data_IF_364989522535
#
_entry.id   IF_364989522535
#
_cell.length_a   1.000
_cell.length_b   1.000
_cell.length_c   1.000
_cell.angle_alpha   90.00
_cell.angle_beta   90.00
_cell.angle_gamma   90.00
#
_symmetry.space_group_name_H-M   'P 1'
#
loop_
_entity.id
_entity.type
_entity.pdbx_description
1 polymer ?
#
# COMPACT_ATOMS: atom_id res chain seq x y z
N UNK A 1 -5.48 3.48 -42.85
CA UNK A 1 -4.55 3.81 -41.63
C UNK A 1 -5.90 5.01 -40.86
N UNK A 2 -6.70 5.30 -40.83
CA UNK A 2 -7.72 6.47 -40.13
C UNK A 2 -8.90 5.41 -39.43
N UNK A 3 -8.87 4.11 -38.79
CA UNK A 3 -9.75 3.38 -38.49
C UNK A 3 -9.23 3.04 -36.57
N UNK A 4 -7.97 2.94 -36.56
CA UNK A 4 -7.12 2.89 -35.42
C UNK A 4 -7.13 3.94 -34.11
N UNK A 5 -7.40 5.65 -34.72
CA UNK A 5 -7.35 6.94 -34.03
C UNK A 5 -9.03 6.81 -32.93
N UNK A 6 -9.52 6.59 -33.44
CA UNK A 6 -11.39 6.40 -33.06
C UNK A 6 -11.92 5.82 -31.61
N UNK A 7 -10.86 5.41 -31.05
CA UNK A 7 -10.95 4.63 -29.66
C UNK A 7 -10.63 4.69 -28.79
N UNK A 8 -9.24 5.62 -28.75
CA UNK A 8 -9.06 6.40 -28.05
C UNK A 8 -9.94 7.32 -26.81
N UNK A 9 -10.21 8.23 -27.67
CA UNK A 9 -11.20 9.52 -27.18
C UNK A 9 -12.66 9.53 -26.56
N UNK A 10 -13.09 7.92 -26.41
CA UNK A 10 -14.23 7.83 -26.23
C UNK A 10 -14.52 8.21 -24.57
N UNK A 11 -13.48 8.44 -23.37
CA UNK A 11 -14.44 8.77 -22.19
C UNK A 11 -13.51 9.93 -21.69
N UNK A 12 -12.40 10.29 -22.65
CA UNK A 12 -11.78 11.53 -22.15
C UNK A 12 -11.21 12.18 -23.20
N UNK A 13 -10.87 13.47 -22.96
CA UNK A 13 -10.48 14.43 -24.01
C UNK A 13 -8.84 14.14 -24.12
N UNK A 14 -8.36 13.40 -23.10
CA UNK A 14 -6.58 12.87 -22.93
C UNK A 14 -6.24 11.44 -23.33
N UNK A 15 -5.38 11.71 -23.71
CA UNK A 15 -5.15 9.83 -24.22
C UNK A 15 -4.75 9.32 -23.31
N UNK A 16 -5.33 7.69 -22.95
CA UNK A 16 -5.29 6.62 -22.03
C UNK A 16 -3.87 6.02 -22.15
N UNK A 17 -3.23 6.07 -20.97
CA UNK A 17 -1.89 5.61 -20.88
C UNK A 17 -1.81 4.06 -20.85
N UNK A 18 -2.19 3.41 -19.79
CA UNK A 18 -2.32 2.37 -19.49
C UNK A 18 -3.74 2.15 -18.67
N UNK A 19 -4.47 0.99 -18.43
CA UNK A 19 -5.48 0.57 -17.74
C UNK A 19 -4.96 0.16 -15.98
N UNK A 20 -5.65 0.06 -15.10
CA UNK A 20 -5.12 0.26 -13.69
C UNK A 20 -5.99 -0.87 -13.41
N UNK A 21 -5.89 -1.98 -13.13
CA UNK A 21 -6.74 -3.72 -12.62
C UNK A 21 -7.05 -3.13 -11.30
N UNK A 22 -8.60 -3.51 -11.14
CA UNK A 22 -8.87 -3.06 -9.84
C UNK A 22 -9.04 -4.49 -9.03
N UNK A 23 -9.10 -4.61 -7.71
CA UNK A 23 -9.26 -6.05 -7.14
C UNK A 23 -10.58 -6.73 -7.17
N UNK A 24 -11.68 -5.56 -7.76
CA UNK A 24 -12.59 -6.09 -7.90
C UNK A 24 -12.88 -6.71 -9.02
N UNK A 25 -13.59 -7.73 -9.25
CA UNK A 25 -14.27 -8.43 -10.75
C UNK A 25 -15.16 -8.12 -11.33
N UNK A 26 -15.56 -8.40 -12.33
CA UNK A 26 -16.79 -8.64 -12.85
C UNK A 26 -16.11 -9.79 -14.51
N UNK A 27 -17.46 -10.96 -13.98
CA UNK A 27 -17.14 -12.01 -15.29
C UNK A 27 -16.10 -12.49 -14.53
N UNK A 28 -14.89 -12.69 -13.20
CA UNK A 28 -14.37 -13.41 -12.69
C UNK A 28 -12.65 -12.57 -12.82
N UNK A 29 -12.72 -11.59 -14.56
CA UNK A 29 -11.93 -10.80 -14.23
C UNK A 29 -12.05 -9.50 -13.79
N UNK A 30 -10.35 -9.01 -13.74
CA UNK A 30 -10.12 -7.39 -12.83
C UNK A 30 -10.73 -6.65 -13.81
N UNK A 31 -11.62 -5.82 -12.80
CA UNK A 31 -11.88 -4.64 -13.32
C UNK A 31 -11.00 -3.62 -14.37
N UNK A 32 -11.23 -2.91 -15.50
CA UNK A 32 -10.10 -2.30 -15.65
C UNK A 32 -10.45 -1.13 -15.96
N UNK A 33 -9.69 0.00 -15.15
CA UNK A 33 -9.73 1.33 -14.99
C UNK A 33 -8.97 2.49 -15.78
N UNK A 34 -9.70 3.08 -16.76
CA UNK A 34 -8.71 3.66 -17.57
C UNK A 34 -7.92 4.97 -16.61
N UNK A 35 -6.88 5.25 -17.08
CA UNK A 35 -5.90 6.49 -16.41
C UNK A 35 -5.24 7.32 -17.53
N UNK A 36 -4.99 8.50 -16.92
CA UNK A 36 -4.38 9.70 -17.79
C UNK A 36 -3.04 9.62 -17.02
N UNK A 37 -1.59 10.55 -17.82
CA UNK A 37 -0.46 10.35 -17.14
C UNK A 37 -0.80 11.61 -15.88
N UNK A 38 -1.37 12.25 -16.12
CA UNK A 38 -1.21 13.69 -15.32
C UNK A 38 -1.65 12.84 -13.62
N UNK A 39 -2.89 11.76 -13.72
CA UNK A 39 -3.11 11.03 -12.46
C UNK A 39 -2.00 10.95 -11.48
N UNK A 40 -1.04 10.19 -11.97
CA UNK A 40 0.70 9.93 -11.07
C UNK A 40 0.79 11.47 -10.29
N UNK A 41 0.46 12.47 -11.36
CA UNK A 41 1.04 13.07 -9.99
C UNK A 41 -0.02 13.99 -9.26
N UNK A 42 -1.34 13.93 -9.39
CA UNK A 42 -2.15 14.21 -8.38
C UNK A 42 -2.22 12.89 -7.04
N UNK A 43 -1.36 11.51 -7.44
CA UNK A 43 -1.45 10.48 -6.28
C UNK A 43 -0.41 10.73 -5.70
N UNK A 44 0.41 11.08 -6.51
CA UNK A 44 2.12 11.62 -5.77
C UNK A 44 1.78 13.24 -4.60
N UNK A 45 1.12 13.69 -5.08
CA UNK A 45 0.52 14.93 -4.26
C UNK A 45 -0.25 14.70 -2.54
N UNK A 46 -1.19 13.36 -3.02
CA UNK A 46 -1.94 12.95 -1.90
C UNK A 46 -1.04 12.15 -1.09
N UNK A 47 0.09 11.18 -1.65
CA UNK A 47 1.54 10.81 -0.96
C UNK A 47 1.97 11.87 -0.52
N UNK A 48 2.29 12.87 -0.71
CA UNK A 48 3.09 14.07 -0.15
C UNK A 48 2.02 14.22 1.22
N UNK A 49 1.15 14.82 1.30
CA UNK A 49 0.15 14.78 2.75
C UNK A 49 0.38 14.27 3.77
N UNK A 50 0.69 13.12 3.65
CA UNK A 50 1.05 11.83 4.72
C UNK A 50 2.09 12.26 6.00
N UNK A 51 2.74 12.60 5.39
CA UNK A 51 3.66 12.50 6.08
C UNK A 51 3.70 14.44 7.10
N UNK A 52 3.37 15.26 6.74
CA UNK A 52 3.54 16.57 6.91
C UNK A 52 2.22 16.56 8.43
N UNK A 53 1.26 15.52 7.66
CA UNK A 53 -0.18 15.25 8.84
C UNK A 53 1.00 14.58 10.19
N UNK A 54 1.28 13.00 9.78
CA UNK A 54 1.92 12.31 10.77
C UNK A 54 2.96 13.25 11.59
N UNK A 55 4.47 14.00 11.50
CA UNK A 55 4.55 14.62 11.98
C UNK A 55 4.30 15.50 13.37
N UNK A 56 3.04 15.92 12.64
CA UNK A 56 1.97 16.84 14.25
C UNK A 56 1.74 15.94 15.59
N UNK A 57 1.72 14.73 14.82
CA UNK A 57 1.71 13.34 16.12
C UNK A 57 2.65 12.60 16.35
N UNK A 58 3.42 12.25 15.59
CA UNK A 58 4.64 11.51 16.01
C UNK A 58 5.91 12.41 15.47
N UNK A 59 6.86 13.11 15.94
CA UNK A 59 7.72 14.09 15.68
C UNK A 59 9.19 13.12 15.30
N UNK A 60 10.23 13.35 15.02
CA UNK A 60 11.48 12.77 14.38
C UNK A 60 11.12 11.62 13.84
N UNK A 61 10.36 11.34 12.95
CA UNK A 61 10.37 10.08 11.94
C UNK A 61 11.55 10.77 10.44
N UNK A 62 11.90 12.09 10.41
CA UNK A 62 13.31 12.43 9.72
C UNK A 62 14.37 11.59 9.87
N UNK A 63 14.37 11.22 11.43
CA UNK A 63 15.52 11.00 11.91
C UNK A 63 16.02 9.64 11.48
N UNK A 64 15.12 8.85 10.89
CA UNK A 64 15.48 7.18 10.71
C UNK A 64 14.94 6.58 9.59
N UNK A 65 14.24 5.51 9.67
CA UNK A 65 13.84 4.81 8.27
C UNK A 65 12.37 4.53 8.13
N UNK A 66 11.59 4.04 7.68
CA UNK A 66 10.56 3.02 7.70
C UNK A 66 10.66 1.49 6.92
N UNK A 67 10.23 1.05 7.75
CA UNK A 67 10.39 -0.72 6.88
C UNK A 67 9.13 -1.03 6.48
N UNK A 68 8.79 -0.79 4.63
CA UNK A 68 7.66 -1.17 4.22
C UNK A 68 7.61 -1.91 3.73
N UNK A 69 6.91 -3.03 3.40
CA UNK A 69 6.78 -4.36 2.80
C UNK A 69 6.24 -3.96 1.48
N UNK A 70 6.42 -3.72 -0.07
CA UNK A 70 6.21 -3.12 -0.82
C UNK A 70 6.08 -3.85 -1.77
N UNK A 71 5.31 -4.51 -2.79
CA UNK A 71 5.39 -5.83 -3.90
C UNK A 71 4.56 -5.25 -5.17
N UNK A 72 5.44 -5.14 -6.46
CA UNK A 72 4.62 -5.13 -7.68
C UNK A 72 3.89 -6.77 -7.87
N UNK A 73 3.11 -6.12 -8.61
CA UNK A 73 2.51 -7.44 -9.67
C UNK A 73 2.50 -7.74 -11.01
N UNK A 74 2.28 -8.91 -11.29
CA UNK A 74 1.97 -9.22 -12.47
C UNK A 74 1.65 -7.79 -13.23
N UNK A 75 1.66 -7.83 -14.80
CA UNK A 75 1.49 -6.66 -15.89
C UNK A 75 0.73 -8.07 -16.62
N UNK A 76 0.00 -7.38 -17.23
CA UNK A 76 -0.71 -7.89 -18.88
C UNK A 76 -0.54 -6.62 -19.92
N UNK A 77 -0.67 -7.02 -21.43
CA UNK A 77 -1.30 -6.05 -22.47
C UNK A 77 -2.24 -6.87 -23.09
N UNK A 78 -3.30 -5.37 -23.22
CA UNK A 78 -4.46 -5.73 -24.05
C UNK A 78 -4.34 -5.60 -25.21
N UNK A 79 -4.99 -6.19 -25.76
CA UNK A 79 -5.46 -6.36 -27.51
C UNK A 79 -4.66 -5.24 -28.30
N UNK A 80 -5.33 -3.84 -27.58
CA UNK A 80 -5.16 -2.78 -28.31
C UNK A 80 -3.30 -1.96 -28.16
N UNK A 81 -2.69 -3.21 -27.53
CA UNK A 81 -1.01 -2.84 -26.71
C UNK A 81 -0.50 -2.45 -25.54
N UNK A 82 -1.97 -1.79 -24.94
CA UNK A 82 -1.58 -1.34 -23.65
C UNK A 82 -1.59 -2.00 -22.53
N UNK A 83 -0.69 -1.28 -21.55
CA UNK A 83 -0.45 -2.23 -20.39
C UNK A 83 -1.53 -2.17 -19.43
N UNK A 84 -1.37 -3.26 -19.28
CA UNK A 84 -3.01 -3.33 -17.70
C UNK A 84 -1.91 -3.59 -16.23
N UNK A 85 -2.43 -3.62 -15.58
CA UNK A 85 -1.50 -3.61 -14.18
C UNK A 85 -2.18 -3.04 -12.99
N UNK A 86 -2.16 -3.69 -11.95
CA UNK A 86 -2.46 -3.08 -10.26
C UNK A 86 -2.31 -1.40 -10.13
N UNK A 87 -2.83 -0.54 -9.17
CA UNK A 87 -2.08 0.89 -9.38
C UNK A 87 -0.93 0.95 -8.54
N UNK A 88 -1.03 -0.04 -7.65
CA UNK A 88 0.34 0.46 -6.98
C UNK A 88 1.66 -0.35 -7.86
N UNK A 89 1.36 -1.63 -8.36
CA UNK A 89 2.73 -1.91 -9.22
C UNK A 89 3.09 -0.85 -10.41
N UNK A 90 1.60 -0.09 -10.97
CA UNK A 90 2.43 1.45 -11.82
C UNK A 90 2.93 2.41 -11.12
N UNK A 91 2.58 2.40 -9.74
CA UNK A 91 2.88 4.04 -9.11
C UNK A 91 4.38 3.37 -8.61
N UNK A 92 5.06 2.60 -7.94
CA UNK A 92 6.35 1.74 -8.06
C UNK A 92 7.59 2.01 -9.21
N UNK A 93 6.89 1.86 -10.61
CA UNK A 93 7.41 1.64 -11.71
C UNK A 93 7.66 3.02 -12.53
N UNK A 94 6.71 4.07 -11.82
CA UNK A 94 7.01 5.16 -12.04
C UNK A 94 7.94 6.06 -11.23
N UNK A 95 8.69 7.59 -12.40
CA UNK A 95 9.19 8.24 -12.34
C UNK A 95 8.99 8.87 -10.71
N UNK A 96 7.96 9.15 -10.21
CA UNK A 96 7.51 9.38 -8.86
C UNK A 96 8.02 8.76 -7.86
N UNK A 97 8.69 7.07 -8.22
CA UNK A 97 8.75 6.70 -6.80
C UNK A 97 10.38 5.99 -7.37
N UNK A 98 10.57 6.11 -8.45
CA UNK A 98 11.81 5.19 -8.84
C UNK A 98 13.40 6.25 -8.46
N UNK A 99 12.33 7.63 -8.97
CA UNK A 99 13.60 8.58 -9.24
C UNK A 99 12.96 9.93 -8.40
N UNK A 100 12.51 9.64 -6.94
CA UNK A 100 11.87 10.33 -6.30
C UNK A 100 12.82 11.44 -5.52
N UNK A 101 12.84 12.76 -5.37
CA UNK A 101 13.86 13.50 -4.82
C UNK A 101 14.43 13.13 -3.56
N UNK A 102 15.16 13.22 -2.88
CA UNK A 102 15.33 13.31 -1.77
C UNK A 102 14.40 13.81 -0.74
N UNK A 103 13.64 13.02 -0.13
CA UNK A 103 13.12 13.38 0.83
C UNK A 103 13.29 12.07 2.47
N UNK A 104 13.38 12.84 3.90
CA UNK A 104 14.13 12.13 4.83
C UNK A 104 12.34 11.41 4.80
N UNK A 105 11.65 11.84 4.78
CA UNK A 105 10.21 10.85 5.36
C UNK A 105 9.80 9.59 4.29
N UNK A 106 10.77 9.86 2.95
CA UNK A 106 10.87 8.55 2.06
C UNK A 106 11.82 7.66 1.87
N UNK A 107 12.82 7.67 3.24
CA UNK A 107 13.64 6.89 3.50
C UNK A 107 13.40 5.72 4.09
N UNK A 108 13.79 4.56 3.06
CA UNK A 108 13.30 3.29 3.26
C UNK A 108 13.97 2.50 3.54
N UNK A 109 14.06 1.22 4.13
CA UNK A 109 15.02 0.34 4.25
C UNK A 109 15.52 -0.48 3.08
N UNK A 110 14.33 -0.62 2.35
CA UNK A 110 14.11 -1.73 1.09
C UNK A 110 14.46 -0.76 -0.11
N UNK A 111 15.63 -0.79 -0.71
CA UNK A 111 16.15 -1.01 -2.05
C UNK A 111 14.64 -0.32 -2.96
N UNK A 112 15.05 -0.04 -4.14
CA UNK A 112 13.89 0.08 -5.37
C UNK A 112 14.19 -1.39 -5.91
N UNK A 113 15.05 -1.38 -6.20
CA UNK A 113 15.46 -3.11 -6.94
C UNK A 113 14.55 -4.17 -6.16
N UNK A 114 14.66 -4.07 -4.84
CA UNK A 114 14.08 -5.32 -4.18
C UNK A 114 12.94 -5.15 -4.12
N UNK A 115 12.08 -4.13 -4.34
CA UNK A 115 10.57 -3.63 -4.31
C UNK A 115 10.27 -4.32 -5.86
N UNK A 116 11.22 -3.65 -6.77
CA UNK A 116 10.36 -4.24 -8.45
C UNK A 116 10.82 -5.41 -8.51
N UNK A 117 11.49 -6.25 -8.26
CA UNK A 117 11.89 -7.80 -8.13
C UNK A 117 10.55 -8.50 -8.34
N UNK A 118 10.18 -8.97 -9.84
CA UNK A 118 9.19 -9.44 -9.95
C UNK A 118 8.69 -11.14 -9.24
N UNK A 119 9.77 -11.38 -9.34
CA UNK A 119 9.85 -12.73 -7.92
C UNK A 119 9.22 -12.23 -6.67
N UNK A 120 8.60 -12.80 -6.08
CA UNK A 120 7.45 -12.53 -4.45
C UNK A 120 8.63 -13.12 -3.53
N UNK A 121 9.36 -14.12 -3.86
CA UNK A 121 9.95 -14.83 -2.89
C UNK A 121 10.99 -13.92 -2.77
N UNK A 122 11.78 -13.81 -3.52
CA UNK A 122 12.94 -12.73 -3.69
C UNK A 122 12.75 -11.23 -3.08
N UNK A 123 11.67 -10.90 -3.41
CA UNK A 123 11.40 -9.60 -2.88
C UNK A 123 11.06 -9.78 -1.66
N UNK A 124 10.48 -10.82 -1.16
CA UNK A 124 10.20 -10.38 0.38
C UNK A 124 11.37 -10.80 1.33
N UNK A 125 12.29 -11.77 0.98
CA UNK A 125 13.40 -11.99 1.51
C UNK A 125 14.26 -10.73 1.86
N UNK A 126 14.52 -10.08 0.37
CA UNK A 126 15.72 -9.37 0.17
C UNK A 126 15.18 -8.05 1.32
N UNK A 127 13.97 -7.58 1.01
CA UNK A 127 13.33 -6.42 1.33
C UNK A 127 13.00 -6.91 3.25
N UNK A 128 12.98 -8.13 3.54
CA UNK A 128 13.50 -8.48 5.20
C UNK A 128 14.78 -8.31 5.64
N UNK A 129 15.67 -8.93 4.83
CA UNK A 129 17.33 -8.72 4.94
C UNK A 129 17.31 -7.57 5.46
N UNK A 130 17.31 -6.42 4.40
CA UNK A 130 17.26 -5.38 4.29
C UNK A 130 17.18 -4.49 5.84
N UNK A 131 15.82 -5.29 6.23
CA UNK A 131 15.05 -4.27 7.32
C UNK A 131 15.68 -4.68 8.64
N UNK A 132 16.72 -5.97 8.76
CA UNK A 132 17.03 -6.69 10.12
C UNK A 132 18.59 -6.06 9.75
N UNK A 133 18.96 -5.64 8.90
CA UNK A 133 20.17 -4.79 8.54
C UNK A 133 20.19 -3.46 9.07
N UNK A 134 19.28 -2.61 8.89
CA UNK A 134 19.06 -1.52 9.14
C UNK A 134 18.39 -1.84 10.63
N UNK A 135 17.73 -2.35 11.83
CA UNK A 135 16.79 -2.43 12.63
C UNK A 135 17.12 -1.48 13.83
N UNK A 136 18.24 -0.79 13.50
CA UNK A 136 17.99 0.35 14.56
C UNK A 136 17.37 1.58 13.86
N UNK A 137 18.15 1.40 12.63
CA UNK A 137 17.54 3.00 12.39
C UNK A 137 15.53 2.83 11.70
N UNK A 138 14.66 2.10 12.11
CA UNK A 138 13.50 1.58 11.52
C UNK A 138 12.61 1.72 13.11
N UNK A 139 11.84 3.35 12.39
CA UNK A 139 11.42 3.88 13.47
C UNK A 139 10.14 3.78 13.43
N UNK A 140 9.32 2.88 11.50
CA UNK A 140 7.77 2.44 11.36
C UNK A 140 8.12 1.47 10.93
N UNK A 141 7.19 0.32 10.86
CA UNK A 141 6.82 -0.73 10.15
C UNK A 141 5.64 -0.39 9.50
N UNK A 142 5.79 -1.06 8.31
CA UNK A 142 4.53 -1.30 7.57
C UNK A 142 4.17 -2.06 6.02
N UNK A 143 3.11 -1.87 5.70
CA UNK A 143 2.37 -2.30 4.47
C UNK A 143 1.43 -1.80 3.92
N UNK A 144 1.06 -1.69 2.99
CA UNK A 144 -0.32 -1.40 2.25
C UNK A 144 -1.33 -1.67 3.51
N UNK A 145 -1.72 -3.15 2.89
CA UNK A 145 -2.24 -4.06 4.03
C UNK A 145 -1.58 -4.77 5.28
N UNK A 146 -2.84 -5.11 6.06
CA UNK A 146 -2.69 -5.46 7.31
C UNK A 146 -1.97 -7.14 6.81
N UNK A 147 -2.74 -7.59 5.97
CA UNK A 147 -2.39 -8.81 5.83
C UNK A 147 -1.13 -9.03 4.86
N UNK A 148 -0.39 -8.30 4.12
CA UNK A 148 0.40 -8.07 3.77
C UNK A 148 1.87 -8.10 4.54
N UNK A 149 1.65 -7.28 5.62
CA UNK A 149 2.47 -6.97 6.97
C UNK A 149 2.60 -8.93 7.41
N UNK A 150 1.77 -8.86 8.44
CA UNK A 150 1.41 -9.87 8.55
C UNK A 150 1.92 -11.41 7.67
N UNK A 151 1.85 -11.59 6.47
CA UNK A 151 2.44 -12.59 5.69
C UNK A 151 4.54 -12.20 5.65
N UNK A 152 4.69 -10.91 5.87
CA UNK A 152 6.08 -10.62 5.96
C UNK A 152 6.94 -11.19 7.10
N UNK A 153 5.77 -10.70 8.73
CA UNK A 153 6.03 -11.80 9.73
C UNK A 153 5.95 -13.02 9.55
N UNK A 154 5.27 -13.76 8.89
CA UNK A 154 5.00 -15.50 8.77
C UNK A 154 6.40 -15.78 8.03
N UNK A 155 6.97 -14.78 6.86
CA UNK A 155 7.82 -15.48 6.04
C UNK A 155 9.31 -15.04 7.16
N UNK A 156 9.29 -14.59 8.10
CA UNK A 156 10.26 -14.32 8.64
C UNK A 156 10.25 -15.52 9.57
N UNK A 157 9.36 -16.13 10.26
CA UNK A 157 8.96 -16.99 10.99
C UNK A 157 9.21 -18.52 10.60
N UNK A 158 9.15 -18.66 9.09
CA UNK A 158 9.66 -19.31 8.66
C UNK A 158 11.53 -19.61 7.69
N UNK A 159 11.67 -18.48 7.53
CA UNK A 159 12.97 -17.87 7.36
C UNK A 159 14.37 -17.88 7.66
N UNK A 160 14.06 -17.36 9.24
CA UNK A 160 14.81 -16.72 10.07
C UNK A 160 16.33 -17.36 10.03
N UNK A 161 16.77 -18.39 10.21
CA UNK A 161 17.85 -19.31 10.14
C UNK A 161 18.75 -19.22 9.06
N UNK A 162 18.02 -18.93 7.72
CA UNK A 162 19.00 -18.23 6.33
C UNK A 162 19.22 -17.00 6.22
N UNK A 163 18.12 -15.93 6.75
CA UNK A 163 18.14 -14.62 7.06
C UNK A 163 19.48 -14.24 7.86
N UNK A 164 19.69 -15.32 9.20
CA UNK A 164 20.73 -15.04 10.21
C UNK A 164 22.19 -15.33 9.69
N UNK A 165 21.96 -16.40 8.40
CA UNK A 165 23.35 -16.94 7.89
C UNK A 165 24.03 -16.26 7.14
N UNK A 166 22.98 -15.81 6.32
CA UNK A 166 23.50 -14.74 5.74
C UNK A 166 24.05 -13.21 6.02
N UNK A 167 22.99 -12.57 7.27
CA UNK A 167 23.59 -11.69 7.85
C UNK A 167 25.24 -12.35 8.49
N UNK A 168 25.19 -13.12 8.97
CA UNK A 168 26.59 -13.79 9.89
C UNK A 168 27.61 -13.78 8.75
N UNK A 169 27.55 -14.48 7.49
CA UNK A 169 28.61 -14.49 6.55
C UNK A 169 28.58 -13.30 6.15
N UNK A 170 27.42 -12.74 5.44
CA UNK A 170 27.80 -11.39 4.33
C UNK A 170 27.85 -11.65 3.31
N UNK A 171 26.73 -13.18 2.87
CA UNK A 171 27.24 -14.04 2.00
C UNK A 171 25.06 -14.19 1.61
N UNK A 172 24.36 -13.44 0.46
CA UNK A 172 22.83 -13.49 -0.17
C UNK A 172 22.92 -14.94 -0.44
N UNK A 173 21.96 -15.33 0.04
CA UNK A 173 21.40 -16.67 -0.47
C UNK A 173 21.62 -17.30 -1.61
N UNK A 174 21.74 -18.38 -2.63
CA UNK A 174 21.92 -18.78 -3.80
C UNK A 174 20.38 -18.58 -4.28
N UNK A 175 19.43 -18.69 -3.48
CA UNK A 175 18.03 -18.84 -4.01
C UNK A 175 17.64 -17.66 -4.55
N UNK A 176 18.26 -16.52 -3.95
CA UNK A 176 18.35 -15.22 -4.70
C UNK A 176 18.77 -14.79 -6.01
N UNK A 177 18.35 -15.10 -7.06
CA UNK A 177 18.95 -14.96 -8.70
C UNK A 177 18.62 -13.94 -8.90
N UNK A 178 18.28 -12.68 -8.87
CA UNK A 178 18.03 -11.90 -9.89
C UNK A 178 19.48 -10.67 -9.47
N UNK A 179 19.87 -10.28 -10.60
CA UNK A 179 21.31 -9.78 -10.62
C UNK A 179 21.20 -8.68 -9.72
N UNK A 180 19.78 -7.84 -10.28
CA UNK A 180 19.68 -6.33 -10.02
C UNK A 180 19.51 -6.35 -8.18
N UNK A 181 18.99 -7.43 -7.21
CA UNK A 181 18.44 -7.96 -6.51
C UNK A 181 19.69 -8.12 -5.71
N UNK A 182 20.45 -8.83 -5.87
CA UNK A 182 21.46 -9.00 -5.42
C UNK A 182 22.81 -7.75 -5.00
N UNK A 183 22.72 -7.13 -6.40
CA UNK A 183 23.62 -6.16 -6.02
C UNK A 183 23.30 -4.78 -5.44
N UNK A 184 21.59 -4.77 -5.48
CA UNK A 184 21.48 -3.80 -4.19
C UNK A 184 21.59 -4.36 -2.98
N UNK A 185 21.45 -5.49 -2.72
CA UNK A 185 21.66 -6.24 -1.07
C UNK A 185 23.09 -5.88 -1.01
N UNK A 186 24.01 -6.20 -1.86
CA UNK A 186 25.54 -6.21 -1.45
C UNK A 186 26.23 -4.40 -1.26
N UNK A 187 25.25 -3.56 -1.47
CA UNK A 187 26.00 -2.36 -0.50
C UNK A 187 25.55 -2.23 0.69
N UNK A 188 24.62 -3.26 1.23
CA UNK A 188 24.26 -3.23 3.28
C UNK A 188 24.63 -4.15 3.32
N UNK A 189 24.94 -5.28 2.68
CA UNK A 189 25.08 -6.89 3.18
C UNK A 189 26.40 -6.65 3.79
N UNK A 190 26.84 -7.04 4.70
CA UNK A 190 28.28 -7.05 5.64
C UNK A 190 28.21 -7.98 6.90
N UNK A 191 29.40 -8.48 6.89
CA UNK A 191 29.59 -9.67 8.14
C UNK A 191 28.81 -9.29 8.79
N UNK A 192 28.18 -9.64 9.98
CA UNK A 192 28.23 -9.01 11.38
C UNK A 192 27.33 -10.35 12.07
N UNK A 193 28.09 -11.09 12.77
CA UNK A 193 27.95 -12.40 13.47
C UNK A 193 26.71 -11.84 15.19
N UNK A 194 27.37 -10.76 15.52
CA UNK A 194 26.36 -10.13 16.46
C UNK A 194 25.10 -9.68 16.24
N UNK A 195 24.80 -8.81 15.23
CA UNK A 195 23.49 -8.80 14.93
C UNK A 195 22.68 -10.22 14.22
N UNK A 196 23.59 -11.11 13.78
CA UNK A 196 23.04 -12.46 13.53
C UNK A 196 22.62 -13.05 14.67
N UNK A 197 23.35 -13.39 15.98
CA UNK A 197 23.25 -13.73 17.09
C UNK A 197 22.49 -13.15 18.16
N UNK A 198 22.17 -11.81 17.45
CA UNK A 198 20.75 -10.92 18.34
C UNK A 198 19.42 -11.31 17.69
N UNK A 199 19.30 -11.50 16.36
CA UNK A 199 18.47 -11.77 15.41
C UNK A 199 17.47 -13.40 15.75
N UNK A 200 18.64 -14.11 15.91
CA UNK A 200 18.96 -15.52 16.18
C UNK A 200 17.85 -15.75 17.99
N UNK A 201 18.35 -15.07 18.70
CA UNK A 201 18.08 -15.21 19.69
C UNK A 201 16.38 -14.98 20.00
N UNK A 202 15.83 -14.06 19.41
CA UNK A 202 14.37 -12.97 19.41
C UNK A 202 14.14 -14.28 18.84
N UNK A 203 14.09 -14.55 17.84
CA UNK A 203 13.63 -15.59 16.50
C UNK A 203 12.79 -17.16 17.36
N UNK A 204 14.25 -17.47 18.18
CA UNK A 204 14.29 -18.86 18.47
C UNK A 204 13.03 -19.12 20.06
N UNK A 205 12.69 -17.68 20.29
CA UNK A 205 11.78 -17.53 21.40
C UNK A 205 10.45 -18.36 21.38
N UNK A 206 9.42 -19.09 22.30
CA UNK A 206 8.45 -19.76 21.96
C UNK A 206 7.33 -18.72 21.83
N UNK A 207 7.63 -17.82 21.86
CA UNK A 207 6.63 -16.78 21.71
C UNK A 207 6.94 -15.32 21.17
N UNK A 208 6.34 -15.50 19.90
CA UNK A 208 6.36 -14.39 19.04
C UNK A 208 5.80 -13.16 19.33
N UNK A 209 5.13 -12.86 20.67
CA UNK A 209 4.35 -12.18 21.21
C UNK A 209 5.20 -10.66 21.05
N UNK A 210 5.42 -9.56 20.60
CA UNK A 210 5.70 -8.54 21.01
C UNK A 210 7.43 -8.26 19.85
N UNK A 211 7.14 -9.78 18.78
CA UNK A 211 8.78 -9.85 17.99
C UNK A 211 8.75 -8.71 16.95
N UNK A 212 7.96 -7.53 16.43
CA UNK A 212 8.28 -6.27 16.01
C UNK A 212 9.29 -5.54 16.97
N UNK A 213 8.66 -4.78 18.08
CA UNK A 213 9.14 -4.18 18.96
C UNK A 213 10.76 -4.77 19.85
N UNK A 214 10.47 -5.96 19.15
CA UNK A 214 12.21 -6.81 20.04
C UNK A 214 13.30 -6.85 18.65
N UNK A 215 12.48 -7.09 17.59
CA UNK A 215 13.83 -6.99 16.28
C UNK A 215 14.18 -5.07 16.52
N UNK A 216 13.16 -4.81 15.68
CA UNK A 216 13.06 -3.06 15.91
C UNK A 216 12.74 -2.24 17.18
N UNK A 217 13.56 -1.88 17.78
CA UNK A 217 12.99 -1.41 19.58
C UNK A 217 12.23 -0.17 18.97
N UNK A 218 12.87 0.38 18.06
CA UNK A 218 12.57 1.66 17.73
C UNK A 218 11.64 2.20 17.09
N UNK A 219 10.94 1.04 16.88
CA UNK A 219 9.30 1.27 15.90
C UNK A 219 8.57 2.18 16.82
N UNK A 220 7.91 2.76 16.58
CA UNK A 220 6.97 3.79 16.67
C UNK A 220 5.63 3.64 16.96
N UNK A 221 5.39 2.99 15.69
CA UNK A 221 4.10 2.87 15.40
C UNK A 221 3.70 1.76 13.84
N UNK A 222 3.18 0.75 13.75
CA UNK A 222 3.21 0.18 12.47
C UNK A 222 1.68 0.60 11.23
N UNK A 223 2.21 0.79 10.31
CA UNK A 223 1.66 1.70 8.95
C UNK A 223 0.72 0.62 7.92
N UNK A 224 -0.21 0.28 8.16
CA UNK A 224 -1.01 -0.93 8.03
C UNK A 224 -2.82 -0.70 7.67
N UNK A 225 -3.33 -0.69 6.91
CA UNK A 225 -4.74 -0.33 6.64
C UNK A 225 -5.25 -1.37 7.54
N UNK A 226 -6.18 -1.22 8.32
CA UNK A 226 -7.00 -2.06 9.24
C UNK A 226 -8.27 -1.73 9.46
N UNK A 227 -9.23 -0.75 8.55
CA UNK A 227 -10.42 -0.55 8.14
C UNK A 227 -10.93 -1.25 6.99
N UNK A 228 -12.27 -1.45 7.12
CA UNK A 228 -12.74 -2.40 6.37
C UNK A 228 -12.94 -3.87 6.78
N UNK A 229 -12.58 -5.21 5.89
CA UNK A 229 -12.57 -6.10 5.99
C UNK A 229 -11.28 -6.46 6.42
N UNK A 230 -9.98 -5.56 6.95
CA UNK A 230 -9.01 -5.77 7.03
C UNK A 230 -8.59 -5.75 8.57
N UNK A 231 -9.49 -4.71 9.55
CA UNK A 231 -9.98 -5.15 10.77
C UNK A 231 -9.47 -6.48 11.88
N UNK A 232 -10.27 -7.74 10.93
CA UNK A 232 -10.14 -8.72 11.18
C UNK A 232 -8.77 -9.26 11.75
N UNK A 233 -7.70 -8.58 10.98
CA UNK A 233 -5.92 -8.85 11.39
C UNK A 233 -5.87 -7.88 12.64
N UNK A 234 -6.41 -7.03 12.94
CA UNK A 234 -5.75 -6.50 14.65
C UNK A 234 -5.32 -6.91 15.85
N UNK A 235 -5.91 -8.07 16.29
CA UNK A 235 -5.72 -8.85 17.16
C UNK A 235 -4.19 -9.89 16.85
N UNK A 236 -4.13 -10.13 15.57
CA UNK A 236 -2.85 -10.48 15.44
C UNK A 236 -1.79 -9.60 15.10
N UNK A 237 -1.98 -7.98 14.80
CA UNK A 237 -1.13 -7.36 14.79
C UNK A 237 -0.57 -6.68 16.12
N UNK A 238 -1.62 -6.94 16.88
CA UNK A 238 -1.66 -6.40 18.10
C UNK A 238 -0.78 -7.27 19.25
N UNK A 239 -0.68 -9.01 18.84
CA UNK A 239 0.21 -9.71 19.67
C UNK A 239 1.45 -9.43 18.47
N UNK A 240 1.67 -9.19 17.46
CA UNK A 240 2.94 -9.36 17.16
C UNK A 240 3.71 -7.90 17.73
N UNK A 241 2.79 -6.73 17.67
CA UNK A 241 3.20 -5.49 17.84
C UNK A 241 3.24 -5.04 19.36
N UNK A 242 2.55 -6.07 20.23
CA UNK A 242 2.61 -5.61 21.52
C UNK A 242 2.37 -4.14 22.09
N UNK A 243 1.27 -3.90 21.42
CA UNK A 243 0.55 -2.61 21.64
C UNK A 243 0.70 -1.32 21.04
N UNK A 244 2.27 -1.66 19.80
CA UNK A 244 2.18 -0.08 18.95
C UNK A 244 0.75 0.13 18.33
N UNK A 245 0.59 1.17 18.21
CA UNK A 245 -0.21 2.17 17.40
C UNK A 245 -0.46 1.59 15.90
N UNK A 246 -1.36 1.28 15.09
CA UNK A 246 -1.81 0.81 13.88
C UNK A 246 -2.22 2.21 13.66
N UNK A 247 -1.23 2.85 12.57
CA UNK A 247 -2.06 3.92 11.73
C UNK A 247 -2.62 3.64 10.22
N UNK A 248 -3.63 3.73 10.09
CA UNK A 248 -4.64 3.94 8.70
C UNK A 248 -4.18 5.05 7.83
N UNK A 249 -3.34 5.48 7.45
CA UNK A 249 -3.03 6.99 6.70
C UNK A 249 -3.89 7.41 5.59
N UNK A 250 -4.04 5.60 4.48
CA UNK A 250 -4.69 6.71 3.46
C UNK A 250 -6.04 5.83 3.16
N UNK A 251 -7.41 6.26 2.06
CA UNK A 251 -8.13 6.09 1.36
C UNK A 251 -8.13 6.35 -0.03
N UNK A 252 -7.96 4.67 -0.92
CA UNK A 252 -7.73 5.26 -2.42
C UNK A 252 -8.17 3.80 -2.91
N UNK A 253 -8.54 4.21 -3.96
CA UNK A 253 -8.80 2.84 -4.95
C UNK A 253 -8.09 2.72 -6.48
N UNK A 254 -8.12 2.13 -7.52
CA UNK A 254 -7.57 1.53 -8.25
C UNK A 254 -8.32 2.90 -9.09
N UNK A 255 -9.43 3.23 -9.41
CA UNK A 255 -10.28 4.34 -10.06
C UNK A 255 -9.71 5.50 -9.71
N UNK A 256 -10.09 5.88 -8.61
CA UNK A 256 -9.36 6.93 -7.97
C UNK A 256 -8.34 7.11 -6.44
N UNK A 257 -7.71 8.52 -5.94
CA UNK A 257 -7.23 8.32 -4.94
C UNK A 257 -8.08 9.29 -4.11
N UNK A 258 -8.69 9.16 -2.91
CA UNK A 258 -9.76 9.62 -2.38
C UNK A 258 -9.49 10.53 -1.03
N UNK A 259 -8.59 10.15 -0.09
CA UNK A 259 -8.42 11.23 0.92
C UNK A 259 -7.49 10.26 2.02
N UNK A 260 -7.03 11.06 3.11
CA UNK A 260 -6.08 10.63 4.27
C UNK A 260 -6.83 10.67 5.62
N UNK A 261 -6.08 10.62 6.12
CA UNK A 261 -6.78 9.87 7.92
C UNK A 261 -6.23 11.38 8.33
N UNK A 262 -6.87 12.61 8.83
CA UNK A 262 -6.04 13.44 9.34
C UNK A 262 -5.69 13.35 10.92
N UNK A 263 -5.99 12.43 11.84
CA UNK A 263 -6.34 12.04 13.32
C UNK A 263 -5.30 10.42 12.89
N UNK A 264 -4.06 10.27 12.14
CA UNK A 264 -3.28 9.01 12.07
C UNK A 264 -3.60 8.24 13.72
N UNK A 265 -3.43 8.36 14.76
CA UNK A 265 -3.23 7.93 16.05
C UNK A 265 -4.38 7.85 16.70
N UNK A 266 -5.47 7.92 15.92
CA UNK A 266 -6.76 7.41 16.78
C UNK A 266 -7.22 5.39 16.31
N UNK A 267 -7.53 5.08 17.35
CA UNK A 267 -8.32 3.77 17.76
C UNK A 267 -8.89 3.44 15.78
N UNK A 268 -8.14 2.01 16.04
CA UNK A 268 -8.56 1.43 14.58
C UNK A 268 -10.17 1.53 14.55
N UNK A 269 -11.01 1.65 15.36
CA UNK A 269 -12.45 1.32 14.87
C UNK A 269 -13.06 3.21 14.24
N UNK A 270 -12.11 4.55 15.37
CA UNK A 270 -12.64 5.36 14.98
C UNK A 270 -12.13 6.32 13.99
N UNK A 271 -11.19 5.34 13.07
CA UNK A 271 -10.86 5.88 11.64
C UNK A 271 -11.53 6.15 10.78
N UNK A 272 -11.38 7.37 10.45
CA UNK A 272 -12.26 8.60 9.52
C UNK A 272 -11.32 8.97 8.63
N UNK A 273 -11.97 8.89 6.94
CA UNK A 273 -10.82 9.44 6.05
C UNK A 273 -11.67 10.80 5.65
N UNK A 274 -10.80 11.75 5.15
CA UNK A 274 -11.07 13.45 4.98
C UNK A 274 -10.77 12.99 3.39
N UNK A 275 -11.86 13.17 2.68
CA UNK A 275 -11.75 13.49 1.26
C UNK A 275 -11.11 14.88 0.51
N UNK A 276 -10.27 14.65 -0.34
CA UNK A 276 -8.89 15.83 -0.68
C UNK A 276 -10.16 16.44 -1.99
N UNK A 277 -10.63 17.43 -1.84
CA UNK A 277 -11.41 18.09 -3.10
C UNK A 277 -11.04 17.72 -4.20
N UNK A 278 -9.53 18.23 -4.78
CA UNK A 278 -9.02 18.44 -5.68
C UNK A 278 -8.43 17.33 -6.68
N UNK A 279 -9.12 15.88 -5.65
CA UNK A 279 -8.92 14.21 -6.76
C UNK A 279 -9.80 14.03 -7.44
N UNK A 280 -10.87 14.58 -7.33
CA UNK A 280 -12.31 14.24 -8.12
C UNK A 280 -13.07 14.86 -7.97
N UNK A 281 -14.11 14.93 -8.57
CA UNK A 281 -15.93 15.67 -7.88
C UNK A 281 -16.40 14.56 -7.78
N UNK A 282 -16.67 14.54 -6.57
CA UNK A 282 -17.32 13.55 -5.11
C UNK A 282 -19.11 13.70 -5.14
N UNK A 283 -19.52 12.47 -5.27
CA UNK A 283 -20.69 12.79 -4.85
C UNK A 283 -21.07 11.35 -4.08
N UNK A 284 -22.71 11.49 -3.37
CA UNK A 284 -22.89 10.43 -2.51
C UNK A 284 -23.81 10.21 -2.62
N UNK A 285 -24.79 9.04 -2.69
CA UNK A 285 -26.06 8.56 -2.92
C UNK A 285 -26.45 7.77 -1.61
N UNK A 286 -27.42 8.32 -1.22
CA UNK A 286 -28.25 7.77 0.19
C UNK A 286 -28.23 6.77 0.16
N UNK A 287 -27.77 5.79 1.60
CA UNK A 287 -28.39 4.32 1.53
C UNK A 287 -29.53 4.09 2.54
N UNK A 288 -30.30 3.59 1.86
CA UNK A 288 -31.83 3.53 2.78
C UNK A 288 -31.88 2.32 2.76
N UNK A 289 -31.27 1.79 4.10
CA UNK A 289 -31.32 0.36 4.87
C UNK A 289 -32.83 -0.12 5.25
N UNK A 290 -33.82 -0.14 4.41
CA UNK A 290 -35.30 -0.83 4.45
C UNK A 290 -35.18 -2.38 5.44
N UNK A 291 -35.72 -2.31 6.25
CA UNK A 291 -35.50 -3.57 7.59
C UNK A 291 -36.74 -4.83 6.41
N UNK A 292 -36.33 -5.11 5.15
CA UNK A 292 -36.48 -6.06 4.75
C UNK A 292 -35.73 -6.43 3.51
N UNK A 293 -34.98 -7.77 3.46
CA UNK A 293 -34.65 -8.46 2.39
C UNK A 293 -34.50 -7.72 1.14
N UNK A 294 -32.92 -6.92 0.65
CA UNK A 294 -32.67 -6.66 -0.56
C UNK A 294 -31.46 -7.20 -0.94
N UNK A 295 -31.62 -7.97 -1.72
CA UNK A 295 -31.16 -8.94 -3.06
C UNK A 295 -29.87 -7.87 -2.84
N UNK A 296 -29.01 -8.73 -2.44
CA UNK A 296 -27.33 -7.79 -2.95
C UNK A 296 -27.18 -8.63 -4.16
N UNK A 297 -27.54 -8.56 -5.32
CA UNK A 297 -26.58 -8.67 -6.59
C UNK A 297 -26.32 -7.76 -7.24
N UNK A 298 -25.27 -7.19 -6.91
CA UNK A 298 -25.07 -5.51 -6.97
C UNK A 298 -24.46 -5.74 -8.77
N UNK A 299 -25.08 -5.95 -9.34
CA UNK A 299 -24.92 -5.71 -11.12
C UNK A 299 -24.98 -4.32 -11.19
N UNK A 300 -23.11 -4.27 -11.84
CA UNK A 300 -23.16 -2.28 -12.38
C UNK A 300 -24.74 -2.13 -13.62
N UNK A 301 -25.59 -1.20 -12.00
CA UNK A 301 -26.78 -0.03 -13.03
C UNK A 301 -26.00 0.56 -13.33
N UNK A 302 -26.40 1.68 -14.37
CA UNK A 302 -26.02 2.97 -14.29
C UNK A 302 -27.38 3.46 -13.46
N UNK A 303 -26.78 4.25 -12.84
CA UNK A 303 -28.04 5.10 -12.06
C UNK A 303 -29.29 5.78 -12.85
N UNK A 304 -30.84 5.20 -11.85
CA UNK A 304 -31.74 5.78 -12.27
C UNK A 304 -31.59 7.28 -12.57
N UNK A 305 -32.77 7.74 -13.34
CA UNK A 305 -32.96 9.13 -12.87
C UNK A 305 -33.36 9.78 -11.74
N UNK A 306 -34.07 8.74 -11.21
CA UNK A 306 -34.16 9.12 -9.92
C UNK A 306 -32.86 9.23 -9.15
N UNK A 307 -32.53 8.30 -8.84
CA UNK A 307 -31.04 8.12 -8.11
C UNK A 307 -30.06 9.15 -8.29
N UNK A 308 -29.93 9.33 -9.44
CA UNK A 308 -29.24 10.65 -10.36
C UNK A 308 -29.75 11.88 -9.17
N UNK A 309 -30.84 11.98 -9.07
CA UNK A 309 -31.45 13.29 -8.47
C UNK A 309 -31.34 13.21 -6.97
N UNK A 310 -30.97 12.27 -5.74
CA UNK A 310 -31.07 12.15 -5.28
C UNK A 310 -29.12 12.01 -4.26
N UNK A 311 -28.32 12.11 -5.25
CA UNK A 311 -26.78 12.55 -5.32
C UNK A 311 -26.99 13.91 -4.39
N UNK A 312 -26.17 13.85 -3.67
CA UNK A 312 -25.55 14.41 -2.59
C UNK A 312 -24.15 15.22 -2.53
N UNK A 313 -23.74 16.55 -2.67
CA UNK A 313 -22.44 16.86 -3.17
C UNK A 313 -21.71 16.48 -2.03
N UNK A 314 -20.59 16.77 -2.24
CA UNK A 314 -19.62 16.76 -0.70
C UNK A 314 -19.83 17.43 -0.06
N UNK A 315 -20.11 18.66 0.35
CA UNK A 315 -20.21 19.57 1.27
C UNK A 315 -21.64 19.61 1.59
N UNK A 316 -22.41 18.59 1.21
CA UNK A 316 -23.76 18.63 1.53
C UNK A 316 -24.37 17.24 2.45
N UNK A 317 -23.05 16.15 2.26
CA UNK A 317 -23.41 15.23 3.19
C UNK A 317 -23.61 15.44 4.92
N UNK A 318 -24.67 14.20 5.18
CA UNK A 318 -25.73 14.84 6.51
C UNK A 318 -24.57 13.75 7.81
N UNK A 319 -23.91 14.58 8.93
CA UNK A 319 -23.68 13.79 10.09
C UNK A 319 -24.22 12.28 10.80
N UNK A 320 -24.26 10.73 10.54
CA UNK A 320 -24.79 9.87 10.79
C UNK A 320 -25.14 9.35 10.17
N UNK A 321 -25.27 10.10 8.68
CA UNK A 321 -26.06 8.81 7.25
C UNK A 321 -24.67 8.08 6.59
N UNK A 322 -25.59 7.51 6.20
CA UNK A 322 -24.97 6.56 5.15
C UNK A 322 -24.93 6.73 3.83
N UNK A 323 -24.24 6.40 2.90
CA UNK A 323 -23.91 6.56 1.48
C UNK A 323 -22.99 6.06 0.59
N UNK A 324 -23.13 5.56 -1.19
CA UNK A 324 -22.42 4.94 -1.46
C UNK A 324 -21.65 6.48 -2.51
N UNK A 325 -20.35 5.94 -2.10
CA UNK A 325 -19.29 7.18 -2.91
C UNK A 325 -19.44 6.84 -4.58
N UNK A 326 -19.86 7.56 -5.68
CA UNK A 326 -19.99 8.36 -6.97
C UNK A 326 -18.55 9.14 -7.03
N UNK A 327 -17.52 8.59 -8.06
CA UNK A 327 -16.76 9.61 -8.43
C UNK A 327 -16.64 10.00 -9.94
N UNK A 328 -16.54 10.96 -9.95
CA UNK A 328 -16.30 11.53 -11.62
C UNK A 328 -14.66 12.16 -11.75
N UNK A 329 -14.08 11.03 -12.32
CA UNK A 329 -12.80 11.65 -12.35
C UNK A 329 -12.05 11.93 -13.83
N UNK A 330 -10.68 13.05 -13.71
CA UNK A 330 -10.31 13.80 -14.43
C UNK A 330 -10.14 12.89 -15.87
N UNK A 331 -10.52 13.72 -17.00
CA UNK A 331 -10.47 12.90 -18.45
C UNK A 331 -9.53 14.04 -19.46
#
# INVERSE_FOLDING_TARGET
MLFLLGFFLILMGSSVVFWKCSSGTSGGERKLMPTIEQELGRRSLLYSLLMPVMDQFVPGLDKGKGMYFLFVKSEARTPGGLVARPVLTSYYRSKYFTNRPFDPYTNYTSPNETILCPDSFQSMYSQLLCGLILHREVLRVGAVFASGFIRAIKFLEQNWPQLVDDIRTGKLDDRITDPSVRAAVAELLKPDPKLADFVERECRKNSWQGIIPRLWPNTKYIDVIVTGTMSQYIPTLDFYGNGLPLVCTMYASSECYFGLNLSPLCDPKDVSYTLIPTMAYFEFLPVHRSNGVTDSHAISKTLSEKEQKELVELVNVKLGHEYELVVTTYA
#
